data_IF_008585799711
#
_entry.id   IF_008585799711
#
_cell.length_a   1.000
_cell.length_b   1.000
_cell.length_c   1.000
_cell.angle_alpha   90.00
_cell.angle_beta   90.00
_cell.angle_gamma   90.00
#
_symmetry.space_group_name_H-M   'P 1'
#
loop_
_entity.id
_entity.type
_entity.pdbx_description
1 polymer ?
#
# COMPACT_ATOMS: atom_id res chain seq x y z
N UNK A 1 -9.61 70.48 -13.78
CA UNK A 1 -9.25 69.90 -13.44
C UNK A 1 -8.37 68.62 -13.85
N UNK A 2 -7.27 68.51 -14.68
CA UNK A 2 -6.64 67.09 -15.13
C UNK A 2 -5.87 66.85 -14.17
N UNK A 3 -5.99 65.24 -13.63
CA UNK A 3 -5.09 64.79 -13.07
C UNK A 3 -4.13 64.25 -14.09
N UNK A 4 -2.94 64.64 -14.24
CA UNK A 4 -1.77 64.44 -14.74
C UNK A 4 -1.65 62.62 -14.31
N UNK A 5 -1.33 61.63 -15.16
CA UNK A 5 -1.07 60.41 -15.15
C UNK A 5 0.55 60.16 -14.65
N UNK A 6 1.57 60.51 -13.92
CA UNK A 6 3.07 60.09 -13.38
C UNK A 6 3.36 59.16 -14.10
N UNK A 7 4.29 59.16 -15.64
CA UNK A 7 4.50 58.16 -16.20
C UNK A 7 6.67 58.66 -16.08
N UNK A 8 7.08 57.13 -15.46
CA UNK A 8 8.57 57.16 -14.74
C UNK A 8 9.36 56.47 -16.47
N UNK A 9 10.79 57.24 -15.69
CA UNK A 9 11.30 57.12 -17.31
C UNK A 9 11.93 56.29 -18.25
N UNK A 10 11.84 55.20 -18.13
CA UNK A 10 11.80 54.06 -18.89
C UNK A 10 10.42 53.63 -19.28
N UNK A 11 10.15 53.67 -20.79
CA UNK A 11 9.37 53.38 -21.66
C UNK A 11 8.84 52.01 -21.86
N UNK A 12 8.95 51.28 -20.60
CA UNK A 12 8.98 50.13 -20.46
C UNK A 12 7.35 49.47 -20.07
N UNK A 13 6.52 48.94 -20.89
CA UNK A 13 5.17 49.08 -20.01
C UNK A 13 5.34 48.48 -19.03
N UNK A 14 4.66 49.05 -17.85
CA UNK A 14 4.61 48.48 -16.34
C UNK A 14 4.27 46.73 -16.28
N UNK A 15 3.04 46.33 -17.16
CA UNK A 15 2.99 44.93 -17.15
C UNK A 15 3.87 43.82 -17.91
N UNK A 16 4.91 44.25 -18.90
CA UNK A 16 6.02 43.76 -19.29
C UNK A 16 7.12 43.43 -17.89
N UNK A 17 7.56 44.48 -17.20
CA UNK A 17 8.37 44.18 -16.51
C UNK A 17 7.73 43.27 -14.50
N UNK A 18 6.01 43.03 -14.90
CA UNK A 18 5.59 42.42 -14.12
C UNK A 18 5.75 41.18 -14.29
N UNK A 19 5.11 40.66 -16.20
CA UNK A 19 5.54 39.31 -16.59
C UNK A 19 6.95 38.87 -16.85
N UNK A 20 7.74 39.51 -16.40
CA UNK A 20 9.07 39.05 -16.02
C UNK A 20 9.25 38.85 -15.11
N UNK A 21 8.66 39.73 -13.95
CA UNK A 21 8.97 39.08 -12.23
C UNK A 21 7.96 38.18 -11.87
N UNK A 22 6.95 37.84 -12.77
CA UNK A 22 5.95 36.49 -13.04
C UNK A 22 6.72 35.17 -12.98
N UNK A 23 7.53 35.53 -14.07
CA UNK A 23 8.74 34.30 -14.70
C UNK A 23 9.69 34.01 -13.84
N UNK A 24 10.02 35.33 -13.18
CA UNK A 24 11.60 34.84 -12.39
C UNK A 24 11.14 34.29 -11.13
N UNK A 25 9.81 34.62 -10.53
CA UNK A 25 8.94 34.04 -9.37
C UNK A 25 8.47 32.58 -10.03
N UNK A 26 9.93 31.60 -10.18
CA UNK A 26 9.85 30.34 -10.32
C UNK A 26 8.77 29.88 -9.76
N UNK A 27 7.81 29.11 -10.16
CA UNK A 27 6.06 28.92 -9.93
C UNK A 27 6.49 28.63 -7.92
N UNK A 28 5.94 29.47 -6.98
CA UNK A 28 6.00 28.83 -6.13
C UNK A 28 5.20 27.55 -5.35
N UNK A 29 4.44 27.00 -6.73
CA UNK A 29 3.74 25.31 -6.80
C UNK A 29 5.33 24.34 -7.45
N UNK A 30 6.20 25.09 -7.82
CA UNK A 30 7.31 24.32 -8.27
C UNK A 30 8.36 24.09 -6.89
N UNK A 31 8.90 24.96 -6.00
CA UNK A 31 8.97 25.23 -4.67
C UNK A 31 8.87 24.10 -4.01
N UNK A 32 7.20 24.60 -3.66
CA UNK A 32 6.50 23.45 -2.75
C UNK A 32 6.49 22.13 -3.14
N UNK A 33 6.47 21.66 -4.61
CA UNK A 33 6.81 20.36 -4.95
C UNK A 33 8.15 19.86 -4.47
N UNK A 34 8.93 20.23 -4.87
CA UNK A 34 10.36 19.65 -4.42
C UNK A 34 10.61 20.06 -2.64
N UNK A 35 9.64 20.34 -2.12
CA UNK A 35 9.91 20.16 -0.35
C UNK A 35 9.53 19.06 -0.32
N UNK A 36 7.81 18.74 -0.80
CA UNK A 36 7.61 17.88 -0.80
C UNK A 36 8.44 16.27 -1.27
N UNK A 37 9.05 16.48 -2.63
CA UNK A 37 9.66 15.49 -3.03
C UNK A 37 11.04 15.05 -2.40
N UNK A 38 11.61 15.98 -1.84
CA UNK A 38 12.97 15.98 -1.36
C UNK A 38 12.91 14.71 -0.85
N UNK A 39 12.48 14.88 1.18
CA UNK A 39 12.33 13.46 1.80
C UNK A 39 12.33 12.56 1.20
N UNK A 40 11.21 12.47 0.47
CA UNK A 40 10.76 10.98 -0.47
C UNK A 40 12.19 10.69 -1.24
N UNK A 41 12.26 11.23 -1.52
CA UNK A 41 13.53 11.19 -2.98
C UNK A 41 14.83 10.57 -1.94
N UNK A 42 15.14 11.28 -0.84
CA UNK A 42 16.39 10.86 -0.07
C UNK A 42 16.31 9.75 0.64
N UNK A 43 14.72 9.58 1.42
CA UNK A 43 14.57 8.11 1.77
C UNK A 43 14.70 7.10 0.70
N UNK A 44 13.81 7.20 -0.54
CA UNK A 44 13.94 6.19 -1.52
C UNK A 44 15.52 6.05 -2.03
N UNK A 45 16.64 6.96 -2.26
CA UNK A 45 18.14 6.74 -2.26
C UNK A 45 18.40 5.77 -1.63
N UNK A 46 18.19 5.95 0.11
CA UNK A 46 19.01 5.75 1.31
C UNK A 46 18.36 4.17 1.34
N UNK A 47 17.47 3.95 1.47
CA UNK A 47 16.58 2.83 2.21
C UNK A 47 16.09 1.70 0.42
N UNK A 48 16.43 2.73 -0.28
CA UNK A 48 16.14 1.57 -1.46
C UNK A 48 14.15 1.67 -2.02
N UNK A 49 14.16 1.30 -2.53
CA UNK A 49 12.23 0.77 -2.83
C UNK A 49 12.51 -0.64 -2.76
N UNK A 50 11.46 -0.72 -1.54
CA UNK A 50 10.80 -2.05 -1.46
C UNK A 50 10.90 -2.86 -2.65
N UNK A 51 11.97 -3.57 -2.94
CA UNK A 51 11.21 -4.91 -4.25
C UNK A 51 10.04 -5.89 -3.48
N UNK A 52 9.23 -5.32 -4.36
CA UNK A 52 7.63 -6.29 -4.21
C UNK A 52 8.20 -7.20 -5.01
N UNK A 53 9.16 -8.36 -4.15
CA UNK A 53 8.72 -9.75 -5.21
C UNK A 53 7.32 -10.29 -5.24
N UNK A 54 6.97 -9.88 -6.25
CA UNK A 54 5.36 -10.68 -7.19
C UNK A 54 5.48 -11.84 -6.23
N UNK A 55 4.59 -12.34 -5.72
CA UNK A 55 4.26 -13.83 -5.16
C UNK A 55 2.97 -13.83 -6.81
N UNK A 56 3.88 -14.87 -7.51
CA UNK A 56 2.93 -15.26 -8.46
C UNK A 56 1.47 -15.46 -8.06
N UNK A 57 0.93 -15.40 -6.91
CA UNK A 57 -0.06 -15.62 -6.87
C UNK A 57 -1.38 -14.08 -6.66
N UNK A 58 -0.36 -13.32 -6.60
CA UNK A 58 -1.12 -11.69 -6.06
C UNK A 58 -0.90 -10.79 -7.45
N UNK A 59 -2.24 -10.83 -8.20
CA UNK A 59 -1.97 -10.30 -9.89
C UNK A 59 -1.71 -8.45 -9.42
N UNK A 60 -1.61 -8.21 -10.65
CA UNK A 60 -1.15 -6.45 -10.85
C UNK A 60 -2.20 -5.35 -10.50
N UNK A 61 -3.24 -5.77 -11.11
CA UNK A 61 -4.57 -5.01 -11.18
C UNK A 61 -5.43 -5.39 -9.32
N UNK A 62 -4.73 -6.57 -8.44
CA UNK A 62 -5.08 -6.37 -7.31
C UNK A 62 -3.88 -5.89 -6.42
N UNK A 63 -2.65 -5.29 -7.00
CA UNK A 63 -1.22 -4.41 -6.64
C UNK A 63 -2.44 -2.93 -6.82
N UNK A 64 -2.65 -2.26 -8.02
CA UNK A 64 -3.60 -1.56 -8.32
C UNK A 64 -4.28 -0.88 -7.19
N UNK A 65 -4.86 -1.88 -7.11
CA UNK A 65 -6.78 -1.43 -6.61
C UNK A 65 -6.05 -1.22 -4.55
N UNK A 66 -5.30 -1.72 -3.92
CA UNK A 66 -4.88 -1.52 -2.92
C UNK A 66 -3.76 -0.48 -2.64
N UNK A 67 -3.31 0.20 -3.83
CA UNK A 67 -2.53 1.27 -4.15
C UNK A 67 -3.13 2.32 -4.21
N UNK A 68 -4.82 2.14 -4.63
CA UNK A 68 -5.94 3.37 -4.99
C UNK A 68 -6.40 3.55 -3.43
N UNK A 69 -6.73 2.31 -2.58
CA UNK A 69 -7.84 2.58 -1.56
C UNK A 69 -6.86 3.11 -0.56
N UNK A 70 -5.14 2.85 -0.51
CA UNK A 70 -4.62 4.21 0.48
C UNK A 70 -4.29 5.72 0.13
N UNK A 71 -4.59 5.73 -1.03
CA UNK A 71 -4.96 7.26 -1.44
C UNK A 71 -5.96 8.23 -1.22
N UNK A 72 -7.20 6.93 -1.14
CA UNK A 72 -8.26 7.58 -0.98
C UNK A 72 -8.74 7.59 0.95
N UNK A 73 -7.50 6.82 1.64
CA UNK A 73 -7.56 6.54 3.13
C UNK A 73 -6.98 7.89 3.50
N UNK A 74 -6.30 8.48 2.90
CA UNK A 74 -5.22 9.71 3.38
C UNK A 74 -5.93 11.06 3.25
N UNK A 75 -7.20 11.02 2.10
CA UNK A 75 -7.76 12.52 2.19
C UNK A 75 -9.41 12.30 2.82
N UNK A 76 -9.77 11.72 3.70
CA UNK A 76 -11.08 12.16 4.49
C UNK A 76 -11.35 12.75 5.39
N UNK A 77 -12.07 13.22 5.67
CA UNK A 77 -12.32 14.43 6.62
C UNK A 77 -14.06 14.44 7.09
N UNK A 78 -14.61 14.01 6.00
CA UNK A 78 -16.39 14.09 6.09
C UNK A 78 -17.43 12.76 6.20
N UNK A 79 -18.51 13.06 6.91
CA UNK A 79 -19.61 11.89 6.82
C UNK A 79 -19.60 11.00 5.78
N UNK A 80 -19.46 12.31 4.22
CA UNK A 80 -19.68 10.89 3.08
C UNK A 80 -18.54 9.89 3.36
N UNK A 81 -17.57 10.67 3.59
CA UNK A 81 -16.78 9.17 4.06
C UNK A 81 -16.48 8.08 5.17
N UNK A 82 -17.14 8.35 5.42
CA UNK A 82 -17.62 6.95 6.83
C UNK A 82 -18.48 6.03 5.50
N UNK A 83 -19.61 7.18 5.00
CA UNK A 83 -20.26 5.68 4.38
C UNK A 83 -18.96 5.05 2.95
N UNK A 84 -18.46 5.72 2.28
CA UNK A 84 -17.46 5.27 0.85
C UNK A 84 -16.33 3.89 1.90
N UNK A 85 -15.72 4.44 3.42
CA UNK A 85 -15.15 3.67 4.20
C UNK A 85 -15.32 2.25 4.39
N UNK A 86 -17.30 2.62 4.69
CA UNK A 86 -17.78 1.55 4.73
C UNK A 86 -17.89 0.75 3.69
N UNK A 87 -18.46 1.41 2.27
CA UNK A 87 -18.67 0.45 0.95
C UNK A 87 -17.13 0.05 0.84
N UNK A 88 -16.17 -0.18 0.91
CA UNK A 88 -14.78 -0.01 0.83
C UNK A 88 -14.61 -1.25 1.22
N UNK A 89 -14.73 -1.01 3.04
CA UNK A 89 -14.42 -2.17 3.62
C UNK A 89 -15.12 -3.71 3.44
N UNK A 90 -16.59 -3.20 3.08
CA UNK A 90 -17.28 -4.35 2.69
C UNK A 90 -16.95 -4.60 0.82
N UNK A 91 -16.38 -4.30 0.56
CA UNK A 91 -16.17 -5.04 -1.10
C UNK A 91 -14.19 -5.86 -0.86
N UNK A 92 -13.63 -4.98 -0.23
CA UNK A 92 -12.57 -5.77 0.56
C UNK A 92 -12.79 -6.65 1.31
N UNK A 93 -13.92 -7.21 2.01
CA UNK A 93 -14.06 -8.19 2.81
C UNK A 93 -14.28 -9.43 1.38
N UNK A 94 -15.34 -8.80 0.68
CA UNK A 94 -16.00 -10.36 -0.40
C UNK A 94 -14.45 -10.32 -1.28
N UNK A 95 -13.32 -9.57 -1.27
CA UNK A 95 -12.42 -10.06 -2.17
C UNK A 95 -11.30 -11.11 -0.92
N UNK A 96 -11.58 -10.70 0.27
CA UNK A 96 -10.71 -11.39 1.19
C UNK A 96 -11.50 -12.92 1.39
N UNK A 97 -12.50 -13.32 0.89
CA UNK A 97 -13.40 -14.07 0.75
C UNK A 97 -13.44 -14.99 -0.59
N UNK A 98 -13.11 -14.27 -1.78
CA UNK A 98 -12.91 -15.17 -3.00
C UNK A 98 -11.55 -15.38 -2.65
N UNK A 99 -10.63 -14.84 -2.49
CA UNK A 99 -9.42 -15.74 -2.36
C UNK A 99 -9.56 -16.78 -1.22
N UNK A 100 -10.40 -16.48 -0.59
CA UNK A 100 -9.97 -17.91 0.84
C UNK A 100 -10.67 -18.69 0.01
N UNK A 101 -12.04 -18.98 -0.53
CA UNK A 101 -12.39 -20.12 -1.81
C UNK A 101 -11.60 -20.56 -2.30
N UNK A 102 -10.82 -19.70 -3.26
CA UNK A 102 -9.89 -20.31 -4.36
C UNK A 102 -9.14 -21.29 -3.73
N UNK A 103 -8.28 -20.46 -2.64
CA UNK A 103 -7.27 -21.44 -1.90
C UNK A 103 -7.59 -22.92 -0.99
N UNK A 104 -9.02 -22.70 -0.66
CA UNK A 104 -9.82 -23.76 -0.35
C UNK A 104 -10.32 -25.29 -1.88
N UNK A 105 -10.34 -24.54 -2.62
CA UNK A 105 -10.37 -25.59 -4.05
C UNK A 105 -9.62 -26.09 -4.44
N UNK A 106 -7.92 -25.38 -3.86
CA UNK A 106 -7.04 -25.95 -4.60
C UNK A 106 -6.55 -26.89 -3.80
N UNK A 107 -6.81 -26.55 -2.14
CA UNK A 107 -6.32 -28.04 -1.63
C UNK A 107 -7.31 -29.05 -1.55
N UNK A 108 -8.78 -28.83 -1.80
CA UNK A 108 -9.70 -29.76 -2.01
C UNK A 108 -9.02 -30.63 -3.27
N UNK A 109 -8.63 -30.47 -4.07
CA UNK A 109 -8.30 -30.64 -5.69
C UNK A 109 -7.06 -31.40 -5.30
N UNK A 110 -5.87 -30.84 -4.82
CA UNK A 110 -4.58 -31.92 -4.12
C UNK A 110 -5.15 -32.72 -3.19
N UNK A 111 -5.94 -32.52 -2.17
CA UNK A 111 -6.81 -33.97 -1.84
C UNK A 111 -7.51 -35.30 -2.15
N UNK A 112 -8.47 -34.50 -3.30
CA UNK A 112 -8.98 -35.76 -4.26
C UNK A 112 -7.55 -36.75 -5.11
N UNK A 113 -6.41 -35.56 -5.21
CA UNK A 113 -5.62 -36.49 -6.13
C UNK A 113 -4.95 -37.89 -5.42
N UNK A 114 -4.41 -36.56 -4.00
CA UNK A 114 -4.03 -37.40 -3.17
C UNK A 114 -4.68 -39.14 -2.84
N UNK A 115 -6.23 -39.10 -2.30
CA UNK A 115 -6.80 -40.17 -2.54
C UNK A 115 -7.06 -40.97 -3.94
N UNK A 116 -7.13 -40.32 -4.89
CA UNK A 116 -7.15 -41.04 -6.12
C UNK A 116 -5.08 -42.19 -6.55
N UNK A 117 -4.36 -41.15 -6.07
CA UNK A 117 -3.14 -42.09 -6.27
C UNK A 117 -3.14 -43.08 -5.14
N UNK A 118 -3.69 -43.03 -3.98
CA UNK A 118 -3.86 -43.91 -2.90
C UNK A 118 -4.43 -45.08 -3.59
N UNK A 119 -5.75 -44.92 -3.74
CA UNK A 119 -6.60 -46.23 -4.65
C UNK A 119 -5.86 -46.77 -5.23
N UNK A 120 -4.78 -45.97 -6.41
CA UNK A 120 -4.50 -46.95 -7.55
C UNK A 120 -2.60 -47.56 -6.91
N UNK A 121 -2.57 -47.32 -5.40
CA UNK A 121 -0.91 -47.61 -5.39
C UNK A 121 -0.08 -46.60 -5.77
N UNK A 122 -0.54 -45.55 -6.44
CA UNK A 122 0.83 -44.66 -6.95
C UNK A 122 0.97 -44.04 -5.94
N UNK A 123 2.39 -44.59 -4.71
CA UNK A 123 2.99 -44.14 -3.76
C UNK A 123 3.51 -42.75 -4.22
N UNK A 124 4.93 -42.93 -5.25
CA UNK A 124 5.52 -41.91 -5.56
C UNK A 124 4.30 -40.22 -5.85
N UNK A 125 3.57 -40.39 -6.89
CA UNK A 125 2.19 -39.77 -6.73
C UNK A 125 1.76 -39.26 -4.79
N UNK A 126 1.26 -40.18 -4.35
CA UNK A 126 0.85 -39.55 -3.35
C UNK A 126 1.74 -39.18 -2.31
N UNK A 127 2.80 -39.65 -2.22
CA UNK A 127 3.46 -38.35 -1.16
C UNK A 127 4.75 -37.25 -1.69
N UNK A 128 4.17 -36.96 -3.04
CA UNK A 128 4.54 -35.56 -4.06
C UNK A 128 3.43 -34.65 -3.26
N UNK A 129 2.16 -35.40 -3.47
CA UNK A 129 0.85 -34.29 -3.34
C UNK A 129 0.86 -33.69 -1.82
N UNK A 130 1.13 -34.95 -0.78
CA UNK A 130 1.00 -34.57 0.65
C UNK A 130 2.17 -33.85 0.91
N UNK A 131 3.46 -34.20 0.63
CA UNK A 131 4.13 -33.05 0.98
C UNK A 131 4.04 -32.01 0.21
N UNK A 132 3.36 -31.20 -1.09
CA UNK A 132 2.81 -29.97 -1.33
C UNK A 132 1.61 -29.45 -0.60
N UNK A 133 0.49 -30.04 0.45
CA UNK A 133 -0.33 -29.80 1.35
C UNK A 133 0.30 -29.44 2.48
N UNK A 134 1.87 -30.45 3.08
CA UNK A 134 2.40 -30.36 4.11
C UNK A 134 3.19 -28.62 3.67
N UNK A 135 3.61 -28.62 2.71
CA UNK A 135 4.52 -27.16 2.24
C UNK A 135 3.45 -26.17 2.90
N UNK A 136 2.12 -25.92 1.99
CA UNK A 136 1.03 -24.90 2.08
C UNK A 136 0.81 -24.42 3.74
N UNK A 137 1.06 -25.25 4.71
CA UNK A 137 1.07 -24.83 6.18
C UNK A 137 2.17 -23.65 6.77
N UNK A 138 2.41 -23.08 5.42
CA UNK A 138 3.43 -21.97 6.26
C UNK A 138 2.89 -21.28 6.90
N UNK A 139 3.78 -21.18 8.36
CA UNK A 139 4.01 -20.74 9.74
C UNK A 139 2.95 -19.60 9.85
N UNK A 140 1.69 -19.77 10.59
CA UNK A 140 0.55 -18.52 10.68
C UNK A 140 0.98 -18.06 12.33
N UNK A 141 2.79 -18.23 12.40
CA UNK A 141 3.51 -17.25 13.44
C UNK A 141 3.48 -15.67 13.43
N UNK A 142 2.34 -15.13 13.23
CA UNK A 142 2.72 -13.81 13.13
C UNK A 142 2.79 -13.37 14.17
N UNK A 143 4.49 -13.97 14.96
CA UNK A 143 4.37 -13.32 16.06
C UNK A 143 4.54 -12.07 16.57
N UNK A 144 3.93 -11.01 17.10
CA UNK A 144 3.60 -9.97 18.23
C UNK A 144 5.47 -9.77 17.97
N UNK A 145 5.25 -8.26 17.51
CA UNK A 145 7.06 -7.86 17.06
C UNK A 145 6.86 -6.58 18.16
N UNK A 146 8.50 -6.44 19.18
CA UNK A 146 8.60 -5.35 19.50
C UNK A 146 8.42 -3.78 18.79
N UNK A 147 8.70 -2.87 19.20
CA UNK A 147 8.79 -1.35 18.98
C UNK A 147 10.29 -1.42 18.07
N UNK A 148 10.82 -2.39 17.70
CA UNK A 148 12.21 -2.73 16.96
C UNK A 148 11.95 -3.62 16.00
N UNK A 149 10.93 -3.91 15.94
CA UNK A 149 10.43 -5.15 15.00
C UNK A 149 10.88 -6.26 15.00
N UNK A 150 11.63 -7.11 16.10
CA UNK A 150 11.87 -8.32 16.75
C UNK A 150 11.06 -9.00 17.05
N UNK A 151 10.54 -10.35 16.77
CA UNK A 151 9.53 -10.96 17.46
C UNK A 151 9.44 -10.99 19.24
N UNK A 152 8.36 -10.75 19.79
CA UNK A 152 8.11 -11.61 21.26
C UNK A 152 7.97 -12.52 21.47
N UNK A 153 9.00 -13.46 22.05
CA UNK A 153 8.60 -15.19 22.44
C UNK A 153 7.76 -15.03 23.99
N UNK A 154 7.91 -14.12 24.63
CA UNK A 154 6.94 -14.19 26.04
C UNK A 154 6.40 -13.72 25.95
N UNK A 155 4.96 -14.33 26.93
CA UNK A 155 3.13 -14.12 27.18
C UNK A 155 3.42 -13.37 27.63
N UNK A 156 4.06 -12.78 28.85
CA UNK A 156 4.09 -11.64 29.34
C UNK A 156 4.46 -10.49 28.72
N UNK A 157 5.33 -10.12 27.80
CA UNK A 157 5.67 -8.98 26.94
C UNK A 157 4.73 -8.55 26.12
N UNK A 158 4.14 -10.23 25.50
CA UNK A 158 3.15 -9.46 24.23
C UNK A 158 1.55 -9.19 25.03
N UNK A 159 1.28 -9.56 26.50
CA UNK A 159 0.37 -9.03 27.42
C UNK A 159 0.86 -6.81 27.09
N UNK A 160 1.81 -7.14 27.62
CA UNK A 160 2.25 -5.78 28.18
C UNK A 160 2.14 -4.39 26.76
N UNK A 161 2.59 -5.31 25.32
CA UNK A 161 2.11 -4.69 24.52
C UNK A 161 0.89 -4.76 23.95
N UNK A 162 -0.25 -5.36 24.04
CA UNK A 162 -1.38 -5.11 24.04
C UNK A 162 -1.96 -4.29 24.75
N UNK A 163 -1.57 -3.71 26.27
CA UNK A 163 -1.60 -3.09 26.95
C UNK A 163 -1.64 -1.36 26.43
N UNK A 164 -0.66 -1.41 25.82
CA UNK A 164 0.12 -0.16 25.18
C UNK A 164 -1.15 0.21 23.94
N UNK A 165 -1.65 -0.55 23.18
CA UNK A 165 -2.76 0.09 22.16
C UNK A 165 -3.69 0.12 22.72
N UNK A 166 -4.09 -0.03 23.88
CA UNK A 166 -5.86 0.06 23.83
C UNK A 166 -6.07 0.99 25.49
N UNK A 167 -4.60 1.61 25.57
CA UNK A 167 -5.58 3.15 26.61
C UNK A 167 -5.09 4.08 25.38
#
# INVERSE_FOLDING_TARGET
MLRKGSNHPDGRPKRQTLQDLLKEKTTTEDNWKRIKEAPTSTCQEVLGRKKHHHKEWISIETLGSIQEGKKTANNNRTRTEKVNTQAEYTEAKKQVNRVRADKQKYVEDLAMTAEKAARKGNIKQLYGTTKKLAATRHKLERSIKDKEGKPITETQEQRNRWVEHFE
#
